data_IF_491157094636
#
_entry.id   IF_491157094636
#
_cell.length_a   1.000
_cell.length_b   1.000
_cell.length_c   1.000
_cell.angle_alpha   90.00
_cell.angle_beta   90.00
_cell.angle_gamma   90.00
#
_symmetry.space_group_name_H-M   'P 1'
#
loop_
_entity.id
_entity.type
_entity.pdbx_description
1 polymer ?
#
# COMPACT_ATOMS: atom_id res chain seq x y z
N UNK A 1 -43.52 32.92 -2.08
CA UNK A 1 -42.55 31.67 -1.31
C UNK A 1 -41.28 31.62 -1.22
N UNK A 2 -40.64 32.32 -0.92
CA UNK A 2 -38.81 32.56 -0.71
C UNK A 2 -38.96 32.17 0.29
N UNK A 3 -39.05 33.18 1.31
CA UNK A 3 -39.04 33.02 2.69
C UNK A 3 -38.91 31.99 4.09
N UNK A 4 -39.32 31.05 3.39
CA UNK A 4 -39.06 29.48 4.11
C UNK A 4 -38.52 28.85 3.94
N UNK A 5 -37.85 29.13 2.65
CA UNK A 5 -36.57 28.55 2.05
C UNK A 5 -35.32 29.00 2.64
N UNK A 6 -35.24 30.02 3.09
CA UNK A 6 -34.21 30.74 3.78
C UNK A 6 -34.04 30.18 5.04
N UNK A 7 -35.10 30.27 6.11
CA UNK A 7 -35.19 29.58 7.31
C UNK A 7 -34.86 27.98 7.29
N UNK A 8 -35.24 27.06 6.31
CA UNK A 8 -35.16 26.23 6.34
C UNK A 8 -33.23 25.89 5.92
N UNK A 9 -32.79 26.77 4.98
CA UNK A 9 -31.42 26.43 4.89
C UNK A 9 -30.66 27.34 6.43
N UNK A 10 -31.43 28.47 6.95
CA UNK A 10 -30.23 28.48 8.35
C UNK A 10 -30.24 27.86 9.24
N UNK A 11 -31.63 27.14 9.29
CA UNK A 11 -31.94 25.75 10.28
C UNK A 11 -30.55 24.44 10.27
N UNK A 12 -30.55 24.25 8.61
CA UNK A 12 -29.44 23.15 8.68
C UNK A 12 -28.45 23.50 8.80
N UNK A 13 -27.78 24.91 8.06
CA UNK A 13 -26.09 25.46 8.66
C UNK A 13 -25.83 25.08 9.93
N UNK A 14 -26.57 25.71 10.73
CA UNK A 14 -26.99 25.37 12.67
C UNK A 14 -26.28 23.97 12.85
N UNK A 15 -27.52 23.70 12.66
CA UNK A 15 -27.06 21.84 13.07
C UNK A 15 -25.91 21.21 12.62
N UNK A 16 -25.09 21.84 11.25
CA UNK A 16 -23.90 21.48 10.83
C UNK A 16 -22.86 22.39 11.89
N UNK A 17 -23.18 23.52 12.91
CA UNK A 17 -22.04 23.85 13.18
C UNK A 17 -21.90 23.13 14.82
N UNK A 18 -23.08 22.85 15.05
CA UNK A 18 -23.10 21.55 16.72
C UNK A 18 -22.69 20.72 16.47
N UNK A 19 -22.06 20.08 15.67
CA UNK A 19 -21.63 18.35 15.61
C UNK A 19 -20.15 18.78 15.33
N UNK A 20 -19.82 19.81 15.49
CA UNK A 20 -18.03 20.06 14.86
C UNK A 20 -17.23 20.58 16.06
N UNK A 21 -17.89 20.47 17.93
CA UNK A 21 -17.16 20.63 18.70
C UNK A 21 -15.79 19.51 19.29
N UNK A 22 -15.20 19.66 19.73
CA UNK A 22 -14.09 18.93 19.78
C UNK A 22 -13.86 18.19 21.22
N UNK A 23 -14.48 17.46 21.55
CA UNK A 23 -14.57 16.79 22.86
C UNK A 23 -13.07 16.66 23.33
N UNK A 24 -12.83 17.45 24.72
CA UNK A 24 -11.94 17.52 25.20
C UNK A 24 -11.60 16.17 25.49
N UNK A 25 -10.83 15.31 25.57
CA UNK A 25 -10.11 14.39 26.40
C UNK A 25 -9.38 14.53 26.88
N UNK A 26 -8.64 15.14 28.35
CA UNK A 26 -7.99 14.33 28.85
C UNK A 26 -7.57 12.61 29.38
N UNK A 27 -6.29 12.44 29.03
CA UNK A 27 -5.68 11.47 30.30
C UNK A 27 -4.06 11.24 29.87
N UNK A 28 -2.99 11.46 30.12
CA UNK A 28 -1.90 10.89 30.39
C UNK A 28 -1.98 9.47 30.45
N UNK A 29 -0.30 8.81 30.02
CA UNK A 29 0.28 7.98 30.24
C UNK A 29 1.64 8.48 29.91
N UNK A 30 2.76 8.38 30.64
CA UNK A 30 4.20 8.30 30.47
C UNK A 30 4.34 6.53 29.88
N UNK A 31 5.04 6.24 29.42
CA UNK A 31 6.06 5.11 29.78
C UNK A 31 7.01 4.94 28.64
N UNK A 32 8.45 5.63 29.42
CA UNK A 32 9.60 5.84 29.01
C UNK A 32 10.42 4.65 29.54
N UNK A 33 11.01 3.66 28.67
CA UNK A 33 12.14 2.82 28.87
C UNK A 33 13.06 2.52 27.84
N UNK A 34 14.24 3.20 28.06
CA UNK A 34 15.03 2.58 27.56
C UNK A 34 15.71 1.64 28.33
N UNK A 35 16.76 0.42 27.07
CA UNK A 35 18.09 0.21 28.17
C UNK A 35 19.00 -0.62 26.66
N UNK A 36 19.70 0.10 26.12
CA UNK A 36 21.25 -0.58 25.98
C UNK A 36 21.84 -1.37 26.90
N UNK A 37 22.16 -2.80 26.57
CA UNK A 37 23.08 -3.25 27.38
C UNK A 37 24.04 -4.22 26.44
N UNK A 38 25.59 -3.64 25.96
CA UNK A 38 26.55 -4.26 25.68
C UNK A 38 26.77 -5.58 26.57
N UNK A 39 27.09 -6.84 26.35
CA UNK A 39 27.96 -7.64 27.21
C UNK A 39 28.35 -8.81 26.08
N UNK A 40 29.64 -8.81 25.41
CA UNK A 40 30.93 -9.64 24.54
C UNK A 40 30.84 -11.40 25.79
N UNK A 41 30.96 -12.07 24.87
CA UNK A 41 30.63 -13.77 25.62
C UNK A 41 30.48 -14.75 24.11
N UNK A 42 31.48 -15.59 23.61
CA UNK A 42 31.47 -16.45 22.80
C UNK A 42 30.67 -17.67 23.39
N UNK A 43 30.08 -18.41 22.95
CA UNK A 43 29.79 -20.05 22.77
C UNK A 43 29.16 -20.49 21.06
N UNK A 44 30.13 -21.64 20.54
CA UNK A 44 28.75 -21.90 19.70
C UNK A 44 28.15 -23.19 19.91
N UNK A 45 26.84 -23.10 18.56
CA UNK A 45 25.81 -24.04 18.79
C UNK A 45 25.68 -24.41 17.41
N UNK A 46 25.54 -25.07 17.37
CA UNK A 46 24.84 -25.81 15.77
C UNK A 46 24.20 -25.12 14.92
N UNK A 47 24.19 -24.79 14.11
CA UNK A 47 23.46 -24.13 13.24
C UNK A 47 22.59 -25.31 12.62
N UNK A 48 21.60 -25.85 12.60
CA UNK A 48 20.91 -26.54 11.95
C UNK A 48 19.97 -25.31 11.30
N UNK A 49 20.27 -25.62 9.52
CA UNK A 49 20.07 -24.03 9.30
C UNK A 49 18.92 -24.27 8.73
N UNK A 50 17.54 -24.29 9.55
CA UNK A 50 16.33 -24.08 9.16
C UNK A 50 16.04 -22.58 8.22
N UNK A 51 16.53 -22.69 7.22
CA UNK A 51 16.19 -21.59 6.39
C UNK A 51 15.00 -21.08 6.20
N UNK A 52 14.52 -20.27 7.53
CA UNK A 52 13.63 -19.83 7.20
C UNK A 52 13.27 -18.61 6.53
N UNK A 53 12.70 -18.71 5.25
CA UNK A 53 12.79 -17.93 4.00
C UNK A 53 11.99 -16.60 4.49
N UNK A 54 13.04 -15.44 4.84
CA UNK A 54 12.86 -14.07 5.91
C UNK A 54 12.15 -13.60 4.33
N UNK A 55 10.62 -13.11 4.29
CA UNK A 55 10.60 -11.97 3.17
C UNK A 55 10.29 -10.60 3.73
N UNK A 56 11.41 -10.39 3.26
CA UNK A 56 11.52 -8.82 3.14
C UNK A 56 10.55 -7.67 2.22
N UNK A 57 9.25 -7.98 2.61
CA UNK A 57 8.66 -6.83 1.98
C UNK A 57 7.76 -6.92 2.64
N UNK A 58 7.21 -5.02 2.87
CA UNK A 58 6.33 -4.10 4.20
C UNK A 58 5.09 -4.99 2.91
N UNK A 59 4.02 -6.06 3.42
CA UNK A 59 3.08 -5.91 3.53
C UNK A 59 1.69 -4.63 3.27
N UNK A 60 1.85 -3.84 4.04
CA UNK A 60 1.49 -2.85 3.95
C UNK A 60 1.35 -1.65 3.07
N UNK A 61 2.63 -1.89 2.77
CA UNK A 61 3.29 -0.70 1.94
C UNK A 61 3.03 -1.00 0.18
N UNK A 62 2.94 -3.03 0.44
CA UNK A 62 2.47 -3.72 -0.88
C UNK A 62 1.41 -3.32 -1.33
N UNK A 63 -0.04 -3.15 -0.42
CA UNK A 63 -1.14 -2.99 -0.48
C UNK A 63 -1.56 -1.55 -1.13
N UNK A 64 -0.84 -0.45 -0.45
CA UNK A 64 -0.55 0.37 -0.78
C UNK A 64 -0.20 1.03 -2.58
N UNK A 65 1.04 0.32 -2.65
CA UNK A 65 1.63 0.51 -3.98
C UNK A 65 0.27 0.09 -4.42
N UNK A 66 -0.39 -1.19 -4.59
CA UNK A 66 -1.43 -1.19 -5.48
C UNK A 66 -2.52 -0.49 -5.50
N UNK A 67 -3.01 -0.07 -4.62
CA UNK A 67 -4.38 0.94 -4.78
C UNK A 67 -3.85 1.79 -5.41
N UNK A 68 -2.55 2.65 -5.31
CA UNK A 68 -2.64 3.57 -6.12
C UNK A 68 -2.61 3.06 -7.70
N UNK A 69 -1.85 1.85 -8.44
CA UNK A 69 -1.17 1.51 -9.44
C UNK A 69 -3.04 0.99 -9.79
N UNK A 70 -4.14 0.25 -8.74
CA UNK A 70 -5.69 0.19 -9.31
C UNK A 70 -6.39 1.94 -9.60
N UNK A 71 -6.13 2.79 -9.12
CA UNK A 71 -6.61 3.85 -8.95
C UNK A 71 -6.22 4.72 -10.48
N UNK A 72 -4.56 4.96 -10.53
CA UNK A 72 -4.27 5.74 -11.37
C UNK A 72 -4.21 5.00 -13.13
N UNK A 73 -3.99 3.45 -12.77
CA UNK A 73 -2.95 2.71 -14.09
C UNK A 73 -4.16 1.91 -14.75
N UNK A 74 -4.93 1.18 -13.60
CA UNK A 74 -5.60 0.35 -14.13
C UNK A 74 -6.91 0.49 -14.93
N UNK A 75 -7.70 1.38 -15.11
CA UNK A 75 -8.35 2.15 -15.84
C UNK A 75 -7.97 2.26 -16.93
N UNK A 76 -6.90 3.12 -17.27
CA UNK A 76 -6.23 3.09 -18.60
C UNK A 76 -6.02 1.97 -19.42
N UNK A 77 -5.45 1.01 -18.14
CA UNK A 77 -5.34 -0.74 -19.18
C UNK A 77 -6.22 -1.40 -19.80
N UNK A 78 -7.37 -1.06 -18.78
CA UNK A 78 -8.24 -2.03 -18.73
C UNK A 78 -9.30 -1.42 -20.31
N UNK A 79 -9.15 0.25 -20.54
CA UNK A 79 -9.70 0.93 -21.40
C UNK A 79 -8.93 0.79 -22.68
N UNK A 80 -7.73 0.27 -22.54
CA UNK A 80 -6.84 -0.11 -24.07
C UNK A 80 -6.89 -1.52 -24.35
N UNK A 81 -7.27 -2.39 -23.57
CA UNK A 81 -7.79 -4.23 -23.23
C UNK A 81 -6.17 -4.40 -23.58
N UNK A 82 -5.29 -3.83 -22.92
CA UNK A 82 -4.08 -3.99 -22.87
C UNK A 82 -3.66 -5.44 -22.05
N UNK A 83 -2.66 -6.44 -22.21
CA UNK A 83 -2.33 -7.26 -21.79
C UNK A 83 -0.93 -7.42 -20.86
N UNK A 84 -0.80 -7.05 -19.79
CA UNK A 84 0.41 -6.73 -19.23
C UNK A 84 1.35 -8.31 -19.52
N UNK A 85 2.58 -7.80 -19.67
CA UNK A 85 3.78 -9.55 -19.74
C UNK A 85 3.72 -9.62 -18.55
N UNK A 86 3.86 -11.55 -18.72
CA UNK A 86 4.77 -11.97 -16.79
C UNK A 86 6.43 -11.61 -16.57
N UNK A 87 6.42 -11.04 -17.73
CA UNK A 87 8.05 -9.89 -17.46
C UNK A 87 7.77 -8.59 -16.51
N UNK A 88 6.78 -7.67 -16.68
CA UNK A 88 6.48 -6.85 -16.03
C UNK A 88 6.09 -6.86 -14.04
N UNK A 89 6.74 -6.11 -13.64
CA UNK A 89 6.53 -6.09 -12.07
C UNK A 89 4.72 -6.07 -11.77
N UNK A 90 4.25 -5.12 -12.29
CA UNK A 90 3.11 -5.00 -12.52
C UNK A 90 1.82 -6.16 -12.74
N UNK A 91 2.28 -6.82 -12.98
CA UNK A 91 1.72 -8.49 -13.77
C UNK A 91 1.23 -8.75 -12.45
N UNK A 92 0.18 -9.16 -12.25
CA UNK A 92 -0.82 -9.99 -11.25
C UNK A 92 -0.50 -11.20 -10.66
N UNK A 93 0.18 -11.96 -10.97
CA UNK A 93 0.76 -13.00 -10.82
C UNK A 93 2.05 -12.85 -9.95
N UNK A 94 2.62 -11.59 -10.22
CA UNK A 94 4.15 -11.31 -10.09
C UNK A 94 3.92 -10.42 -8.52
N UNK A 95 2.84 -10.26 -8.23
CA UNK A 95 2.15 -9.42 -6.98
C UNK A 95 2.39 -10.52 -5.62
N UNK A 96 3.71 -10.05 -4.83
CA UNK A 96 3.72 -11.55 -3.85
C UNK A 96 2.55 -11.91 -3.02
N UNK A 97 1.97 -10.16 -2.35
CA UNK A 97 0.98 -10.29 -1.37
C UNK A 97 -0.63 -11.06 -2.28
N UNK A 98 -0.96 -10.42 -3.69
CA UNK A 98 -1.96 -10.18 -4.32
C UNK A 98 -3.26 -11.58 -4.00
N UNK A 99 -2.78 -13.14 -3.91
CA UNK A 99 -3.41 -14.03 -3.82
C UNK A 99 -4.18 -13.81 -2.40
N UNK A 100 -3.14 -13.64 -1.12
CA UNK A 100 -4.04 -12.97 0.14
C UNK A 100 -4.58 -12.16 0.36
N UNK A 101 -4.17 -10.71 -0.21
CA UNK A 101 -5.45 -9.84 -0.12
C UNK A 101 -6.33 -10.28 -0.75
N UNK A 102 -6.22 -11.00 -2.03
CA UNK A 102 -8.13 -10.69 -2.26
C UNK A 102 -8.65 -11.83 -1.54
N UNK A 103 -7.77 -13.30 -0.61
CA UNK A 103 -8.47 -13.45 0.24
C UNK A 103 -9.11 -13.21 1.70
N UNK A 104 -8.90 -11.95 1.43
CA UNK A 104 -9.62 -10.98 2.77
C UNK A 104 -11.28 -10.48 2.80
N UNK A 105 -11.76 -10.84 3.54
CA UNK A 105 -13.12 -10.91 3.25
C UNK A 105 -13.06 -10.01 4.18
N UNK A 106 -13.80 -8.39 4.09
CA UNK A 106 -14.24 -7.58 5.53
C UNK A 106 -15.86 -7.76 5.43
N UNK A 107 -16.18 -8.52 6.45
CA UNK A 107 -17.61 -8.55 6.56
C UNK A 107 -18.57 -7.49 7.75
N UNK A 108 -17.78 -7.11 7.88
CA UNK A 108 -18.07 -5.77 8.88
C UNK A 108 -17.51 -5.06 9.65
N UNK A 109 -17.36 -3.50 9.95
CA UNK A 109 -16.72 -2.60 10.41
C UNK A 109 -15.32 -3.41 11.39
N UNK A 110 -15.88 -3.99 12.76
CA UNK A 110 -14.79 -4.71 13.46
C UNK A 110 -15.03 -6.71 13.01
N UNK A 111 -14.98 -6.63 11.88
CA UNK A 111 -15.05 -8.25 11.46
C UNK A 111 -14.42 -8.82 10.08
N UNK A 112 -13.51 -9.07 10.24
CA UNK A 112 -12.66 -9.71 8.97
C UNK A 112 -12.22 -10.98 9.16
N UNK A 113 -11.94 -11.92 8.11
CA UNK A 113 -11.76 -12.75 7.94
C UNK A 113 -11.36 -12.98 7.13
N UNK A 114 -10.44 -14.46 7.35
CA UNK A 114 -9.55 -15.24 6.30
C UNK A 114 -10.17 -15.79 5.42
N UNK A 115 -10.00 -15.80 3.60
CA UNK A 115 -10.67 -16.48 2.90
C UNK A 115 -10.55 -18.01 2.78
N UNK A 116 -9.46 -18.54 3.37
CA UNK A 116 -8.59 -19.60 3.28
C UNK A 116 -9.44 -20.55 4.39
N UNK A 117 -9.25 -20.25 5.35
CA UNK A 117 -9.38 -21.14 6.55
C UNK A 117 -10.55 -20.07 7.41
N UNK A 118 -11.56 -19.28 7.14
CA UNK A 118 -12.83 -18.91 7.81
C UNK A 118 -12.76 -18.17 8.98
N UNK A 119 -11.33 -18.32 9.75
CA UNK A 119 -11.15 -17.59 10.71
C UNK A 119 -11.31 -16.27 10.82
N UNK A 120 -12.50 -15.67 12.36
CA UNK A 120 -12.97 -13.87 12.26
C UNK A 120 -11.32 -13.49 12.93
N UNK A 121 -11.22 -12.36 13.00
CA UNK A 121 -10.38 -11.34 13.11
C UNK A 121 -11.10 -9.83 13.38
N UNK A 122 -10.67 -9.21 14.64
CA UNK A 122 -11.56 -8.27 15.24
C UNK A 122 -11.05 -6.67 14.50
N UNK A 123 -10.21 -7.21 13.50
CA UNK A 123 -9.30 -6.41 12.54
C UNK A 123 -8.63 -6.25 11.27
N UNK A 124 -7.85 -6.07 10.39
CA UNK A 124 -7.47 -6.44 9.53
C UNK A 124 -5.84 -6.77 9.80
N UNK A 125 -5.45 -5.73 10.86
CA UNK A 125 -3.85 -6.20 11.18
C UNK A 125 -3.48 -7.42 12.25
N UNK A 126 -5.02 -8.39 12.59
CA UNK A 126 -4.67 -9.48 13.49
C UNK A 126 -5.06 -10.43 12.07
N UNK A 127 -5.94 -10.23 10.76
CA UNK A 127 -5.95 -10.82 9.78
C UNK A 127 -4.57 -10.76 9.02
N UNK A 128 -3.57 -9.92 8.85
CA UNK A 128 -2.40 -9.80 7.76
C UNK A 128 -1.61 -10.89 8.83
N UNK A 129 -1.05 -10.44 10.25
CA UNK A 129 -0.86 -11.42 11.05
C UNK A 129 -0.93 -13.03 11.06
N UNK A 130 -2.48 -13.13 10.80
CA UNK A 130 -2.51 -14.56 10.53
C UNK A 130 -2.11 -14.79 9.46
N UNK A 131 -2.03 -14.60 8.26
CA UNK A 131 -1.62 -14.74 6.84
C UNK A 131 0.35 -14.99 6.92
N UNK A 132 0.92 -14.21 7.92
CA UNK A 132 2.07 -14.64 7.78
C UNK A 132 2.65 -15.81 8.79
N UNK A 133 1.68 -15.92 10.36
CA UNK A 133 1.90 -16.99 10.66
C UNK A 133 1.72 -18.24 10.05
N UNK A 134 0.68 -18.60 9.61
CA UNK A 134 -0.44 -19.85 9.33
C UNK A 134 -0.55 -20.20 7.69
N UNK A 135 -0.06 -18.91 6.49
CA UNK A 135 -0.50 -19.41 5.42
C UNK A 135 0.55 -18.35 4.42
N UNK A 136 1.88 -18.46 5.33
CA UNK A 136 3.26 -18.04 4.89
C UNK A 136 3.63 -19.03 3.24
N UNK A 137 3.45 -20.52 3.69
CA UNK A 137 3.67 -20.80 2.59
C UNK A 137 2.83 -21.10 1.22
N UNK A 138 1.69 -19.83 1.29
CA UNK A 138 0.98 -19.89 -0.15
C UNK A 138 1.65 -18.89 -0.78
N UNK A 139 2.68 -18.00 -0.10
CA UNK A 139 3.61 -16.82 -0.92
C UNK A 139 4.25 -18.02 -1.87
N UNK A 140 4.57 -17.45 -3.58
CA UNK A 140 5.52 -17.68 -4.36
C UNK A 140 6.97 -16.72 -4.33
N UNK A 141 7.21 -16.84 -2.74
CA UNK A 141 8.55 -16.02 -2.60
C UNK A 141 9.40 -16.12 -3.60
N UNK A 142 9.47 -17.16 -4.31
CA UNK A 142 10.86 -17.61 -5.53
C UNK A 142 10.62 -16.49 -6.70
N UNK A 143 9.51 -16.29 -6.99
CA UNK A 143 9.02 -16.13 -8.53
C UNK A 143 8.34 -14.33 -8.08
N UNK A 144 7.76 -14.12 -7.72
CA UNK A 144 6.90 -12.61 -6.85
C UNK A 144 7.88 -11.48 -7.13
N UNK A 145 7.34 -10.79 -6.75
CA UNK A 145 7.83 -9.18 -7.08
C UNK A 145 7.30 -8.60 -5.67
N UNK A 146 7.69 -7.68 -4.68
CA UNK A 146 7.66 -6.91 -3.89
C UNK A 146 7.04 -5.60 -4.05
N UNK A 147 5.39 -5.27 -4.37
CA UNK A 147 5.41 -4.09 -5.06
C UNK A 147 5.63 -2.98 -3.95
N UNK A 148 6.47 -2.94 -2.72
CA UNK A 148 6.54 -1.60 -1.82
C UNK A 148 7.77 -1.49 -2.58
N UNK A 149 8.34 -2.07 -2.97
CA UNK A 149 9.71 -1.40 -3.87
C UNK A 149 9.48 -0.33 -4.97
N UNK A 150 8.23 -0.29 -5.36
CA UNK A 150 7.56 1.15 -5.89
C UNK A 150 7.30 2.04 -5.19
N UNK A 151 7.13 1.96 -3.60
CA UNK A 151 6.60 3.06 -3.00
C UNK A 151 7.37 4.32 -3.01
N UNK A 152 8.44 4.03 -3.28
CA UNK A 152 9.19 5.55 -3.48
C UNK A 152 9.16 6.53 -4.52
N UNK A 153 8.55 5.83 -5.51
CA UNK A 153 7.96 5.96 -7.11
C UNK A 153 6.53 6.34 -6.97
N UNK A 154 5.64 5.67 -6.23
CA UNK A 154 4.14 5.73 -6.44
C UNK A 154 3.24 6.36 -4.80
N UNK A 155 4.51 7.08 -4.02
CA UNK A 155 4.27 8.06 -3.09
C UNK A 155 3.30 7.29 -2.31
N UNK A 156 3.61 6.06 -1.92
CA UNK A 156 2.64 5.34 -0.78
C UNK A 156 2.78 6.18 0.41
N UNK A 157 3.68 6.58 0.77
CA UNK A 157 3.26 7.18 2.37
C UNK A 157 2.54 8.23 2.19
N UNK A 158 1.76 9.02 0.79
CA UNK A 158 0.80 9.85 1.06
C UNK A 158 -0.66 8.95 1.05
N UNK A 159 -0.69 7.91 0.40
CA UNK A 159 -2.13 7.34 0.56
C UNK A 159 -2.15 6.52 2.34
N UNK A 160 -0.96 5.81 2.83
CA UNK A 160 -1.58 5.45 3.99
C UNK A 160 -1.15 6.35 5.30
N UNK A 161 -0.09 7.55 5.52
CA UNK A 161 -0.69 8.90 6.20
C UNK A 161 -1.43 9.65 5.78
N UNK A 162 -2.65 10.03 6.71
CA UNK A 162 -3.18 11.63 6.29
C UNK A 162 -2.35 12.63 7.11
N UNK A 163 -1.30 12.08 7.65
CA UNK A 163 -0.25 13.44 7.88
C UNK A 163 0.89 13.86 7.36
N UNK A 164 1.05 14.34 6.24
CA UNK A 164 2.17 15.08 4.95
C UNK A 164 3.37 15.20 6.17
N UNK A 165 3.69 14.61 6.55
CA UNK A 165 5.24 15.45 7.06
C UNK A 165 6.02 16.18 5.51
N UNK A 166 5.93 17.27 5.44
CA UNK A 166 7.06 18.18 4.54
C UNK A 166 8.33 17.43 4.88
N UNK A 167 9.10 16.74 4.29
CA UNK A 167 10.45 16.36 4.39
C UNK A 167 10.99 17.06 2.96
N UNK A 168 12.31 17.88 3.34
CA UNK A 168 12.74 18.26 2.51
C UNK A 168 13.57 17.37 1.01
N UNK A 169 13.24 17.96 -0.11
CA UNK A 169 13.27 16.72 -1.30
C UNK A 169 14.78 16.47 -1.30
N UNK A 170 14.88 15.21 -1.06
CA UNK A 170 16.26 14.79 -1.67
C UNK A 170 16.55 14.41 -2.90
N UNK A 171 17.67 14.92 -3.94
CA UNK A 171 17.79 14.73 -5.24
C UNK A 171 17.95 13.69 -5.98
N UNK A 172 19.01 12.64 -4.76
CA UNK A 172 19.53 11.51 -5.01
C UNK A 172 18.02 10.46 -4.80
N UNK A 173 17.00 10.51 -4.01
CA UNK A 173 15.88 9.76 -4.28
C UNK A 173 15.41 10.18 -5.21
N UNK A 174 15.12 11.20 -5.27
CA UNK A 174 14.19 11.49 -6.67
C UNK A 174 14.56 10.76 -8.08
N UNK A 175 15.81 11.08 -8.14
CA UNK A 175 16.55 10.28 -9.09
C UNK A 175 16.60 8.89 -9.30
N UNK A 176 16.68 8.34 -8.25
CA UNK A 176 16.52 6.99 -8.56
C UNK A 176 15.08 6.50 -8.83
N UNK A 177 13.75 7.26 -8.05
CA UNK A 177 12.49 6.76 -8.65
C UNK A 177 12.38 7.61 -9.58
N UNK A 178 12.90 8.29 -10.63
CA UNK A 178 12.76 8.46 -11.25
C UNK A 178 13.33 7.21 -12.70
N UNK A 179 14.03 6.75 -12.29
CA UNK A 179 14.85 5.47 -13.51
C UNK A 179 13.80 4.31 -12.76
N UNK A 180 13.96 4.19 -11.66
CA UNK A 180 12.84 3.08 -11.25
C UNK A 180 11.22 3.45 -11.83
N UNK A 181 10.98 4.16 -12.16
CA UNK A 181 9.40 4.69 -13.21
C UNK A 181 9.85 4.26 -14.76
N UNK A 182 11.17 4.88 -15.08
CA UNK A 182 11.48 4.78 -16.45
C UNK A 182 11.72 3.33 -16.81
N UNK A 183 12.37 2.77 -15.95
CA UNK A 183 12.51 0.89 -16.06
C UNK A 183 11.11 0.49 -16.24
N UNK A 184 10.19 0.96 -15.36
CA UNK A 184 8.73 0.20 -14.89
C UNK A 184 8.34 0.63 -16.47
N UNK A 185 7.93 1.27 -16.84
CA UNK A 185 7.22 1.66 -18.32
C UNK A 185 7.78 1.26 -19.27
N UNK A 186 8.96 1.12 -19.42
CA UNK A 186 9.87 0.27 -20.40
C UNK A 186 9.35 -1.35 -20.77
N UNK A 187 9.43 -1.69 -19.39
CA UNK A 187 9.29 -3.54 -19.55
C UNK A 187 7.31 -3.51 -19.20
N UNK A 188 7.31 -2.86 -18.79
CA UNK A 188 5.57 -3.07 -18.86
C UNK A 188 4.71 -2.44 -19.77
N UNK A 189 5.01 -1.42 -20.66
CA UNK A 189 4.86 -0.81 -21.75
C UNK A 189 5.62 -0.67 -22.79
N UNK A 190 6.17 -1.22 -23.20
CA UNK A 190 7.30 -0.83 -24.23
C UNK A 190 6.64 -0.35 -25.40
N UNK A 191 7.65 0.85 -25.52
CA UNK A 191 6.38 1.93 -26.63
C UNK A 191 6.61 1.04 -28.56
N UNK A 192 7.58 0.45 -28.73
CA UNK A 192 7.43 -0.85 -29.89
C UNK A 192 6.27 -1.99 -29.85
N UNK A 193 5.32 -2.23 -28.86
CA UNK A 193 4.94 -3.06 -28.63
C UNK A 193 3.17 -2.47 -29.23
N UNK A 194 3.09 -1.09 -30.05
CA UNK A 194 2.20 -0.56 -30.68
C UNK A 194 1.31 0.36 -29.88
N UNK A 195 0.58 0.74 -30.19
CA UNK A 195 -0.25 2.29 -30.11
C UNK A 195 -0.92 2.20 -28.59
N UNK A 196 -1.28 1.15 -27.97
CA UNK A 196 -1.58 1.18 -26.41
C UNK A 196 -0.72 1.18 -25.67
N UNK A 197 0.56 0.38 -26.15
CA UNK A 197 1.41 0.29 -24.98
C UNK A 197 2.09 1.86 -24.80
N UNK A 198 2.38 2.28 -25.80
CA UNK A 198 2.99 3.82 -25.81
C UNK A 198 1.55 4.73 -25.25
N UNK A 199 0.67 4.90 -25.41
CA UNK A 199 -0.04 5.19 -24.34
C UNK A 199 -0.43 5.14 -23.12
N UNK A 200 -0.27 4.05 -22.76
CA UNK A 200 -0.74 3.35 -21.37
C UNK A 200 1.27 3.91 -20.55
N UNK A 201 2.32 3.53 -21.41
CA UNK A 201 3.90 4.61 -21.18
C UNK A 201 3.63 6.00 -20.77
N UNK A 202 2.91 6.42 -21.91
CA UNK A 202 2.46 7.94 -21.50
C UNK A 202 2.00 8.37 -20.20
N UNK A 203 0.94 7.52 -20.20
CA UNK A 203 -0.05 7.95 -18.89
C UNK A 203 0.64 7.49 -17.33
N UNK A 204 1.47 6.51 -17.36
CA UNK A 204 2.61 6.05 -16.45
C UNK A 204 3.39 6.88 -16.20
N UNK A 205 4.28 7.52 -17.30
CA UNK A 205 5.10 8.05 -17.09
C UNK A 205 4.70 10.14 -16.65
N UNK A 206 3.39 10.55 -17.11
CA UNK A 206 2.64 11.89 -16.87
C UNK A 206 2.39 11.43 -15.06
N UNK A 207 1.14 10.29 -14.83
CA UNK A 207 1.45 10.42 -13.01
C UNK A 207 2.93 10.66 -12.23
N UNK A 208 3.91 9.74 -12.83
CA UNK A 208 5.12 10.10 -12.44
C UNK A 208 5.80 11.41 -11.94
N UNK A 209 5.51 12.18 -12.89
CA UNK A 209 6.08 13.55 -13.54
C UNK A 209 4.96 14.22 -12.57
N UNK A 210 3.80 13.98 -12.54
CA UNK A 210 2.94 15.17 -11.39
C UNK A 210 3.04 15.39 -9.97
N UNK A 211 4.23 14.37 -9.68
CA UNK A 211 4.27 14.30 -8.36
C UNK A 211 5.80 14.54 -7.87
N UNK A 212 6.72 15.20 -8.83
CA UNK A 212 8.34 15.78 -8.68
C UNK A 212 8.14 16.97 -8.71
#
# INVERSE_FOLDING_TARGET
>A
MGKSIELFLQLQLLVLCLLVLPQKGSSSSLFQRNKETEATGSASIKQEQEHSHEVHCSRERSRAAWKVIEEYLMPFVEQEKYQITRKCLLHPDNDMFRDQEQHKVHVDINDWQCGYCKKSFRAEKFLDQHFDNRHYNLLNASQSKCLADLCGALHCDLVMDSKLRKTKCNPAAASRNHHLCESLADNCFPGNAGPSASRLHGTLSSYFFSYL
#
